data_IF_686552099122
#
_entry.id   IF_686552099122
#
_cell.length_a   1.000
_cell.length_b   1.000
_cell.length_c   1.000
_cell.angle_alpha   90.00
_cell.angle_beta   90.00
_cell.angle_gamma   90.00
#
_symmetry.space_group_name_H-M   'P 1'
#
loop_
_entity.id
_entity.type
_entity.pdbx_description
1 polymer ?
#
# COMPACT_ATOMS: atom_id res chain seq x y z
N UNK A 1 2.85 -9.01 8.17
CA UNK A 1 3.69 -8.71 7.13
C UNK A 1 3.44 -9.95 6.31
N UNK A 2 2.90 -8.94 4.93
CA UNK A 2 3.22 -9.57 3.98
C UNK A 2 4.96 -9.96 3.29
N UNK A 3 4.92 -11.27 3.48
CA UNK A 3 5.74 -11.71 3.36
C UNK A 3 7.29 -11.64 2.57
N UNK A 4 8.44 -11.33 3.03
CA UNK A 4 9.73 -11.28 2.75
C UNK A 4 9.24 -12.74 2.02
N UNK A 5 8.89 -13.86 2.42
CA UNK A 5 8.98 -14.78 1.74
C UNK A 5 8.12 -15.88 1.00
N UNK A 6 7.57 -15.17 -0.34
CA UNK A 6 6.99 -15.67 -1.30
C UNK A 6 6.89 -16.85 -1.67
N UNK A 7 6.16 -17.82 -1.72
CA UNK A 7 6.18 -19.29 -1.41
C UNK A 7 5.90 -19.54 -2.87
N UNK A 8 5.23 -19.04 -3.99
CA UNK A 8 4.52 -19.18 -5.01
C UNK A 8 4.33 -17.56 -5.64
N UNK A 9 4.00 -17.52 -7.19
CA UNK A 9 3.90 -16.71 -8.15
C UNK A 9 2.16 -16.46 -8.05
N UNK A 10 2.37 -15.31 -8.60
CA UNK A 10 0.64 -14.87 -8.83
C UNK A 10 0.02 -15.59 -9.09
N UNK A 11 0.32 -16.26 -10.44
CA UNK A 11 0.03 -17.99 -10.68
C UNK A 11 -0.45 -19.04 -9.84
N UNK A 12 0.01 -19.12 -8.92
CA UNK A 12 0.35 -20.13 -7.48
C UNK A 12 1.64 -21.62 -8.21
N UNK A 13 1.87 -20.67 -8.73
CA UNK A 13 3.26 -21.72 -9.20
C UNK A 13 4.73 -22.03 -8.04
N UNK A 14 4.74 -22.65 -7.55
CA UNK A 14 6.01 -22.59 -6.60
C UNK A 14 7.29 -21.81 -7.25
N UNK A 15 7.48 -21.01 -6.27
CA UNK A 15 8.83 -19.90 -6.59
C UNK A 15 9.91 -20.28 -6.11
N UNK A 16 9.87 -21.27 -4.99
CA UNK A 16 11.03 -22.04 -4.26
C UNK A 16 11.14 -23.31 -3.53
N UNK A 17 11.94 -23.83 -2.75
CA UNK A 17 11.79 -25.24 -2.45
C UNK A 17 10.83 -24.30 -0.83
N UNK A 18 10.56 -25.32 -0.09
CA UNK A 18 10.54 -25.11 1.45
C UNK A 18 11.34 -24.63 2.29
N UNK A 19 11.94 -23.81 2.87
CA UNK A 19 13.04 -23.16 3.68
C UNK A 19 12.51 -24.13 4.70
N UNK A 20 13.82 -24.45 5.41
CA UNK A 20 13.99 -24.70 6.71
C UNK A 20 14.15 -23.23 7.51
N UNK A 21 13.79 -23.84 8.74
CA UNK A 21 13.20 -22.83 9.64
C UNK A 21 14.44 -22.05 10.14
N UNK A 22 15.99 -22.68 10.13
CA UNK A 22 16.89 -21.70 10.59
C UNK A 22 16.54 -21.11 8.79
N UNK A 23 16.38 -21.09 7.56
CA UNK A 23 16.76 -20.51 6.83
C UNK A 23 15.71 -19.18 6.90
N UNK A 24 14.70 -19.47 7.51
CA UNK A 24 13.70 -18.11 7.58
C UNK A 24 14.12 -17.28 8.44
N UNK A 25 15.24 -17.89 9.87
CA UNK A 25 15.26 -17.16 10.59
C UNK A 25 16.47 -16.22 10.04
N UNK A 26 17.39 -16.62 9.21
CA UNK A 26 18.37 -15.70 8.76
C UNK A 26 18.14 -14.88 7.57
N UNK A 27 16.92 -15.22 7.17
CA UNK A 27 16.35 -13.89 6.04
C UNK A 27 15.69 -13.00 7.18
N UNK A 28 15.29 -13.57 7.84
CA UNK A 28 14.33 -12.59 8.91
C UNK A 28 15.32 -11.59 9.69
N UNK A 29 16.20 -12.24 10.22
CA UNK A 29 17.48 -11.34 11.16
C UNK A 29 18.08 -10.20 10.24
N UNK A 30 18.87 -10.86 8.67
CA UNK A 30 19.60 -10.25 8.02
C UNK A 30 18.81 -9.39 6.89
N UNK A 31 17.45 -9.82 6.64
CA UNK A 31 17.30 -8.47 5.97
C UNK A 31 15.58 -7.90 6.22
N UNK A 32 15.12 -8.32 6.83
CA UNK A 32 13.22 -8.16 7.21
C UNK A 32 13.91 -6.86 8.79
N UNK A 33 14.32 -7.93 9.95
CA UNK A 33 14.22 -7.24 10.94
C UNK A 33 15.43 -5.92 11.07
N UNK A 34 16.21 -5.38 10.19
CA UNK A 34 16.96 -4.12 9.68
C UNK A 34 16.57 -3.22 9.33
N UNK A 35 15.84 -3.60 8.15
CA UNK A 35 15.00 -2.99 7.63
C UNK A 35 13.63 -2.37 8.15
N UNK A 36 13.05 -2.78 9.00
CA UNK A 36 11.87 -3.24 9.82
C UNK A 36 12.58 -2.07 11.27
N UNK A 37 13.67 -2.25 11.74
CA UNK A 37 13.93 -0.98 12.00
C UNK A 37 14.81 0.60 12.21
N UNK A 38 14.83 0.31 10.93
CA UNK A 38 15.08 1.73 10.00
C UNK A 38 13.49 2.58 9.41
N UNK A 39 12.79 1.34 9.52
CA UNK A 39 11.38 2.49 9.01
C UNK A 39 10.57 2.66 10.40
N UNK A 40 10.86 1.84 11.44
CA UNK A 40 10.15 2.72 12.81
C UNK A 40 10.82 3.94 13.46
N UNK A 41 12.44 3.83 13.02
CA UNK A 41 12.89 5.00 13.28
C UNK A 41 12.68 6.17 12.61
N UNK A 42 12.73 5.93 11.60
CA UNK A 42 12.01 7.16 10.30
C UNK A 42 10.41 7.42 10.09
N UNK A 43 9.89 6.70 10.80
CA UNK A 43 7.71 6.77 11.14
C UNK A 43 7.89 7.34 12.30
N UNK A 44 8.64 6.84 13.47
CA UNK A 44 8.09 7.52 14.70
C UNK A 44 7.84 8.93 14.86
N UNK A 45 6.14 8.48 15.42
CA UNK A 45 5.78 9.94 16.01
C UNK A 45 5.40 10.81 14.26
N UNK A 46 5.69 10.41 13.16
CA UNK A 46 5.62 10.82 11.86
C UNK A 46 4.13 10.55 11.29
N UNK A 47 4.37 10.81 10.18
CA UNK A 47 3.48 10.55 9.56
C UNK A 47 3.68 9.62 8.53
N UNK A 48 3.08 8.69 8.04
CA UNK A 48 3.59 6.90 7.43
C UNK A 48 2.76 7.39 6.09
N UNK A 49 3.19 7.22 5.09
CA UNK A 49 2.52 6.75 3.70
C UNK A 49 3.23 5.72 2.93
N UNK A 50 2.01 4.71 3.10
CA UNK A 50 2.74 3.34 2.80
C UNK A 50 2.07 3.28 0.52
N UNK A 51 3.15 3.28 0.19
CA UNK A 51 2.52 3.44 -0.89
C UNK A 51 3.29 2.16 -1.59
N UNK A 52 2.16 2.16 -2.43
CA UNK A 52 1.51 0.33 -3.01
C UNK A 52 0.80 0.65 -4.52
N UNK A 53 1.52 -0.56 -5.07
CA UNK A 53 0.71 -0.45 -6.98
C UNK A 53 -0.41 -2.10 -6.76
N UNK A 54 -1.13 -2.61 -7.27
CA UNK A 54 -2.07 -3.67 -7.34
C UNK A 54 -2.46 -3.76 -9.46
N UNK A 55 -2.89 -5.06 -9.21
CA UNK A 55 -3.17 -5.26 -10.64
C UNK A 55 -4.52 -5.31 -10.40
N UNK A 56 -4.46 -4.47 -12.19
CA UNK A 56 -6.28 -4.39 -12.70
C UNK A 56 -7.29 -5.30 -12.26
N UNK A 57 -6.71 -6.62 -12.83
CA UNK A 57 -7.19 -8.17 -12.84
C UNK A 57 -6.73 -8.82 -11.61
N UNK A 58 -7.91 -8.83 -10.90
CA UNK A 58 -7.47 -9.89 -9.48
C UNK A 58 -6.54 -11.40 -10.44
N UNK A 59 -5.79 -11.83 -8.96
CA UNK A 59 -4.25 -12.70 -9.42
C UNK A 59 -5.25 -13.89 -8.56
N UNK A 60 -4.99 -14.92 -9.27
CA UNK A 60 -5.62 -16.34 -8.84
C UNK A 60 -5.62 -16.79 -7.41
N UNK A 61 -4.62 -16.62 -7.07
CA UNK A 61 -4.29 -16.45 -5.01
C UNK A 61 -5.39 -15.69 -4.38
N UNK A 62 -5.71 -14.41 -5.18
CA UNK A 62 -6.38 -13.69 -4.12
C UNK A 62 -7.67 -13.94 -3.95
N UNK A 63 -7.54 -13.99 -2.05
CA UNK A 63 -8.89 -14.66 -1.48
C UNK A 63 -9.89 -14.20 -1.79
N UNK A 64 -10.57 -12.64 -2.02
CA UNK A 64 -11.45 -12.14 -2.90
C UNK A 64 -11.50 -11.45 -4.22
N UNK A 65 -11.46 -12.11 -5.03
CA UNK A 65 -10.74 -11.70 -6.72
C UNK A 65 -12.48 -10.80 -7.31
N UNK A 66 -13.37 -10.72 -6.62
CA UNK A 66 -14.28 -10.13 -7.04
C UNK A 66 -14.38 -8.70 -6.65
N UNK A 67 -13.82 -8.40 -5.82
CA UNK A 67 -13.48 -7.01 -4.81
C UNK A 67 -13.66 -6.01 -5.82
N UNK A 68 -14.12 -4.88 -5.78
CA UNK A 68 -13.35 -3.71 -6.39
C UNK A 68 -12.16 -3.43 -6.46
N UNK A 69 -12.38 -2.57 -7.90
CA UNK A 69 -10.88 -2.20 -7.75
C UNK A 69 -10.58 -1.00 -8.91
N UNK A 70 -10.69 0.40 -7.73
CA UNK A 70 -10.56 1.25 -8.30
C UNK A 70 -9.05 1.50 -8.51
N UNK A 71 -9.20 3.06 -9.35
CA UNK A 71 -7.67 3.58 -9.49
C UNK A 71 -6.89 3.88 -8.65
N UNK A 72 -7.54 4.67 -7.25
CA UNK A 72 -6.89 4.20 -6.06
C UNK A 72 -7.58 3.85 -5.09
N UNK A 73 -6.59 3.12 -3.85
CA UNK A 73 -7.27 2.40 -2.79
C UNK A 73 -6.71 3.36 -1.43
N UNK A 74 -7.24 3.49 -0.67
CA UNK A 74 -7.11 3.46 0.86
C UNK A 74 -7.07 2.48 1.91
N UNK A 75 -6.04 2.07 2.04
CA UNK A 75 -5.75 0.94 3.44
C UNK A 75 -5.57 1.57 4.54
N UNK A 76 -6.82 1.61 5.38
CA UNK A 76 -7.12 1.83 6.88
C UNK A 76 -6.52 1.33 7.72
N UNK A 77 -6.19 2.04 8.53
CA UNK A 77 -6.21 1.36 10.28
C UNK A 77 -7.43 2.18 11.55
N UNK A 78 -7.85 2.29 11.83
CA UNK A 78 -8.86 2.38 12.94
C UNK A 78 -8.18 3.84 13.97
N UNK A 79 -7.00 3.45 14.75
CA UNK A 79 -6.18 4.09 15.69
C UNK A 79 -5.34 5.06 14.45
N UNK A 80 -4.31 4.38 13.32
CA UNK A 80 -3.18 5.34 13.01
C UNK A 80 -4.48 6.16 11.92
N UNK A 81 -5.15 5.94 11.03
CA UNK A 81 -5.99 7.02 10.25
C UNK A 81 -6.67 7.11 10.17
N UNK A 82 -6.95 8.88 11.01
CA UNK A 82 -8.39 9.73 11.17
C UNK A 82 -9.28 9.68 10.08
N UNK A 83 -10.27 9.31 10.44
CA UNK A 83 -11.44 9.12 9.29
C UNK A 83 -11.77 10.51 8.59
N UNK A 84 -11.46 11.94 9.21
CA UNK A 84 -11.65 13.00 8.55
C UNK A 84 -10.21 13.43 7.16
N UNK A 85 -9.28 12.18 7.69
CA UNK A 85 -8.12 12.78 6.98
C UNK A 85 -8.58 11.43 5.66
N UNK A 86 -9.06 10.82 5.77
CA UNK A 86 -9.06 9.58 4.94
C UNK A 86 -10.42 9.91 3.78
N UNK A 87 -11.55 11.02 4.26
CA UNK A 87 -12.13 11.70 3.76
C UNK A 87 -11.80 12.53 2.93
N UNK A 88 -10.74 13.40 3.21
CA UNK A 88 -10.22 14.51 2.52
C UNK A 88 -9.21 13.71 1.35
N UNK A 89 -8.43 12.69 1.68
CA UNK A 89 -7.78 12.26 0.45
C UNK A 89 -8.29 11.59 -0.33
N UNK A 90 -9.83 11.15 -0.04
CA UNK A 90 -10.96 10.48 -1.25
C UNK A 90 -11.57 11.66 -2.25
N UNK A 91 -11.91 12.71 -1.55
CA UNK A 91 -12.72 13.79 -2.04
C UNK A 91 -11.28 14.43 -2.81
N UNK A 92 -10.23 14.31 -2.63
CA UNK A 92 -8.92 14.93 -3.21
C UNK A 92 -8.60 14.50 -4.55
N UNK A 93 -8.51 13.01 -4.20
CA UNK A 93 -8.31 12.14 -5.65
C UNK A 93 -9.92 12.16 -6.91
N UNK A 94 -10.61 11.99 -6.20
CA UNK A 94 -12.37 12.22 -6.87
C UNK A 94 -11.78 13.39 -7.84
N UNK A 95 -11.76 14.68 -7.08
CA UNK A 95 -11.94 15.67 -7.66
C UNK A 95 -10.87 15.66 -9.06
N UNK A 96 -9.55 15.15 -8.82
CA UNK A 96 -8.54 14.95 -10.07
C UNK A 96 -9.43 13.59 -11.17
N UNK A 97 -10.28 13.34 -10.64
CA UNK A 97 -10.73 12.40 -11.78
C UNK A 97 -10.34 10.72 -11.48
N UNK A 98 -9.93 10.32 -10.64
CA UNK A 98 -9.87 8.93 -10.31
C UNK A 98 -10.81 8.34 -9.39
N UNK A 99 -11.53 7.05 -10.34
CA UNK A 99 -12.03 6.35 -9.26
C UNK A 99 -11.58 5.49 -7.46
N UNK A 100 -11.93 6.21 -6.53
CA UNK A 100 -11.66 5.93 -5.31
C UNK A 100 -12.54 4.91 -4.34
N UNK A 101 -11.82 4.26 -3.97
CA UNK A 101 -11.90 3.30 -2.84
C UNK A 101 -11.49 3.43 -1.25
N UNK A 102 -11.73 2.25 -0.62
CA UNK A 102 -11.21 2.10 1.10
C UNK A 102 -11.29 0.55 1.36
N UNK A 103 -10.33 0.38 1.87
CA UNK A 103 -9.83 -1.41 2.14
C UNK A 103 -10.33 -1.92 0.96
N UNK A 104 -10.51 -2.13 0.16
CA UNK A 104 -10.73 -2.78 -1.39
C UNK A 104 -10.04 -2.43 -2.58
N UNK A 105 -9.14 -3.60 -3.03
CA UNK A 105 -9.32 -5.10 -2.25
C UNK A 105 -8.36 -5.09 -1.35
N UNK A 106 -7.53 -4.32 -0.97
CA UNK A 106 -6.38 -4.42 0.08
C UNK A 106 -6.88 -3.68 1.41
N UNK A 107 -6.80 -4.25 2.58
CA UNK A 107 -7.17 -3.33 3.68
C UNK A 107 -5.52 -3.45 4.75
N UNK A 108 -6.44 -1.89 5.55
CA UNK A 108 -5.04 -1.91 6.36
C UNK A 108 -3.95 -0.87 5.93
N UNK A 109 -3.30 -0.43 7.02
CA UNK A 109 -1.38 0.11 7.03
C UNK A 109 -0.98 -0.49 7.74
N UNK A 110 0.58 -0.50 7.40
CA UNK A 110 1.98 -0.86 8.59
C UNK A 110 1.60 0.16 9.85
N UNK A 111 1.54 -0.68 11.01
CA UNK A 111 1.86 -0.20 12.21
C UNK A 111 3.34 0.08 12.74
N UNK A 112 4.20 0.98 12.02
CA UNK A 112 5.48 1.70 12.12
C UNK A 112 6.05 2.45 13.27
N UNK A 113 4.97 3.06 14.45
CA UNK A 113 5.17 3.93 15.58
C UNK A 113 4.70 4.85 15.18
N UNK A 114 4.28 5.52 13.85
CA UNK A 114 3.88 6.89 13.25
C UNK A 114 2.95 6.97 14.28
N UNK A 115 2.49 8.64 14.11
CA UNK A 115 1.23 9.34 14.88
C UNK A 115 0.09 8.65 13.67
N UNK A 116 0.04 8.87 12.70
CA UNK A 116 -0.49 9.03 11.95
C UNK A 116 -0.24 7.77 10.33
N UNK A 117 -1.15 6.69 9.93
CA UNK A 117 -0.45 6.31 8.57
C UNK A 117 -1.77 5.91 8.24
N UNK A 118 -1.38 5.79 6.40
CA UNK A 118 -2.54 5.52 5.28
C UNK A 118 -1.64 4.86 4.51
N UNK A 119 -2.36 3.74 3.94
CA UNK A 119 -1.80 2.74 2.48
C UNK A 119 -2.39 3.72 1.64
N UNK A 120 -1.80 3.71 0.34
CA UNK A 120 -2.16 4.36 -1.05
C UNK A 120 -1.81 3.06 -1.94
N UNK A 121 -2.85 2.51 -2.10
CA UNK A 121 -2.96 1.71 -3.59
C UNK A 121 -3.31 1.96 -4.61
N UNK A 122 -1.99 2.21 -5.67
CA UNK A 122 -2.24 2.60 -7.06
C UNK A 122 -2.43 1.35 -8.10
N UNK A 123 -3.58 1.30 -9.05
CA UNK A 123 -3.81 0.23 -10.03
C UNK A 123 -2.84 0.38 -11.20
N UNK A 124 -2.15 -0.51 -10.96
CA UNK A 124 -0.78 -0.88 -12.04
C UNK A 124 -1.20 -0.14 -13.53
N UNK A 125 -2.55 -0.65 -14.19
CA UNK A 125 -2.74 0.08 -15.30
C UNK A 125 -2.31 1.46 -15.77
N UNK A 126 -2.94 2.51 -14.42
CA UNK A 126 -2.51 3.76 -14.98
C UNK A 126 -1.52 4.48 -14.74
N UNK A 127 -0.41 3.64 -13.87
CA UNK A 127 1.26 3.72 -13.66
C UNK A 127 2.00 3.24 -15.35
N UNK A 128 1.43 2.38 -15.73
CA UNK A 128 2.56 1.16 -16.90
C UNK A 128 1.49 1.42 -18.14
N UNK A 129 0.77 2.43 -18.34
CA UNK A 129 0.61 2.41 -19.81
C UNK A 129 1.00 3.66 -20.75
N UNK A 130 1.83 3.51 -21.71
CA UNK A 130 3.07 4.58 -22.05
C UNK A 130 2.09 5.36 -22.89
N UNK A 131 0.61 5.16 -22.83
CA UNK A 131 -0.42 5.71 -24.48
C UNK A 131 -1.33 6.38 -23.07
N UNK A 132 -0.99 6.56 -21.58
CA UNK A 132 -1.41 7.62 -20.73
C UNK A 132 -0.85 8.40 -19.89
N UNK A 133 0.61 9.01 -20.31
CA UNK A 133 1.36 9.98 -19.78
C UNK A 133 0.52 10.92 -19.26
N UNK A 134 -0.11 11.35 -19.13
CA UNK A 134 -1.38 12.48 -18.70
C UNK A 134 -1.98 11.81 -17.54
N UNK A 135 -1.66 10.85 -17.28
CA UNK A 135 -2.43 9.93 -15.99
C UNK A 135 -1.77 10.46 -14.98
N UNK A 136 -0.26 9.60 -15.48
CA UNK A 136 0.96 9.17 -14.57
C UNK A 136 1.30 10.64 -14.33
N UNK A 137 0.95 12.03 -14.90
CA UNK A 137 1.57 12.60 -14.41
C UNK A 137 0.38 13.85 -13.49
N UNK A 138 -0.79 13.25 -13.19
CA UNK A 138 -2.07 13.68 -12.63
C UNK A 138 -1.76 12.91 -11.15
N UNK A 139 -0.96 11.43 -11.58
CA UNK A 139 -0.42 10.76 -9.88
C UNK A 139 0.37 11.39 -9.60
N UNK A 140 1.42 12.15 -10.30
CA UNK A 140 2.39 12.60 -9.45
C UNK A 140 2.21 14.10 -8.70
N UNK A 141 1.05 14.78 -9.48
CA UNK A 141 0.67 15.98 -9.03
C UNK A 141 -0.35 15.58 -7.63
N UNK A 142 -1.40 14.55 -7.42
CA UNK A 142 -2.12 14.01 -6.93
C UNK A 142 -1.41 13.72 -5.95
N UNK A 143 -0.61 13.17 -5.73
CA UNK A 143 0.68 12.79 -4.18
C UNK A 143 1.28 13.95 -4.02
N UNK A 144 1.27 14.87 -4.71
CA UNK A 144 2.36 16.07 -4.38
C UNK A 144 1.61 16.80 -3.40
N UNK A 145 0.53 16.71 -4.30
CA UNK A 145 -0.92 18.12 -3.33
C UNK A 145 -2.11 17.53 -2.61
N UNK A 146 -1.73 16.10 -2.21
CA UNK A 146 -2.57 15.48 -1.38
C UNK A 146 -2.90 16.30 0.44
N UNK A 147 -4.06 15.97 1.05
CA UNK A 147 -4.14 16.66 2.13
C UNK A 147 -3.42 15.68 2.87
N UNK A 148 -3.09 16.47 3.98
CA UNK A 148 -2.16 15.65 5.07
C UNK A 148 -3.12 15.89 6.53
N UNK A 149 -2.80 14.99 7.50
CA UNK A 149 -4.13 15.10 8.48
C UNK A 149 -3.16 16.58 9.64
N UNK A 150 -4.19 16.55 10.30
CA UNK A 150 -4.35 18.29 10.73
C UNK A 150 -2.88 17.58 11.85
N UNK A 151 -1.72 18.18 11.96
CA UNK A 151 -0.99 18.22 13.10
C UNK A 151 -1.18 18.96 14.01
N UNK A 152 -2.16 19.43 14.65
CA UNK A 152 -2.08 20.14 16.10
C UNK A 152 -1.01 19.63 16.64
N UNK A 153 -0.18 20.15 16.82
CA UNK A 153 0.71 20.21 18.19
C UNK A 153 -0.13 20.29 19.94
#
# INVERSE_FOLDING_TARGET
GRGMIYMSTHLGRPLRRTLLENEKHELKRDWYDPHWARLRAAAEGGILIDLHSYPKAPWIIEVNPSAARPEIDFGTDRHLTPRSWVEKLKSHFEALGFTVGQDTPYAGVIDAGSKYAVMIEIRRDILCSPEEEPKWQRIVDALSSMPMPNTQL
#
